data_IF_735162117220
#
_entry.id   IF_735162117220
#
_cell.length_a   1.000
_cell.length_b   1.000
_cell.length_c   1.000
_cell.angle_alpha   90.00
_cell.angle_beta   90.00
_cell.angle_gamma   90.00
#
_symmetry.space_group_name_H-M   'P 1'
#
loop_
_entity.id
_entity.type
_entity.pdbx_description
1 polymer ?
#
# COMPACT_ATOMS: atom_id res chain seq x y z
N UNK A 1 -4.11 -5.00 5.53
CA UNK A 1 -5.15 -5.61 5.34
C UNK A 1 -6.46 -4.30 5.31
N UNK A 2 -6.55 -3.99 6.72
CA UNK A 2 -7.31 -3.23 7.18
C UNK A 2 -7.68 -1.79 6.17
N UNK A 3 -6.11 -1.45 6.20
CA UNK A 3 -5.74 -0.01 5.98
C UNK A 3 -6.09 0.03 4.30
N UNK A 4 -5.80 -0.80 3.32
CA UNK A 4 -6.70 -1.21 2.12
C UNK A 4 -7.52 -1.55 1.89
N UNK A 5 -8.01 -1.86 2.47
CA UNK A 5 -9.96 -2.04 2.36
C UNK A 5 -10.58 -0.49 2.99
N UNK A 6 -10.43 -0.11 3.45
CA UNK A 6 -10.51 1.56 4.06
C UNK A 6 -10.65 2.46 2.67
N UNK A 7 -9.28 2.38 2.22
CA UNK A 7 -9.26 3.10 0.92
C UNK A 7 -9.71 2.90 -0.14
N UNK A 8 -9.93 1.42 -0.56
CA UNK A 8 -11.07 0.71 -1.84
C UNK A 8 -12.29 1.61 -1.26
N UNK A 9 -12.66 1.52 -0.51
CA UNK A 9 -14.08 1.73 0.19
C UNK A 9 -14.16 3.09 -0.34
N UNK A 10 -12.97 4.19 0.66
CA UNK A 10 -13.38 5.45 0.03
C UNK A 10 -12.78 6.19 -1.46
N UNK A 11 -12.33 5.02 -2.02
CA UNK A 11 -12.05 5.17 -3.54
C UNK A 11 -13.69 4.94 -4.47
N UNK A 12 -13.70 4.23 -4.23
CA UNK A 12 -15.66 3.55 -4.38
C UNK A 12 -16.49 4.58 -3.84
N UNK A 13 -16.44 5.08 -2.94
CA UNK A 13 -17.62 6.53 -2.45
C UNK A 13 -17.24 7.17 -3.45
N UNK A 14 -16.23 7.67 -3.64
CA UNK A 14 -15.81 8.83 -4.36
C UNK A 14 -15.98 8.46 -6.32
N UNK A 15 -16.48 7.24 -6.49
CA UNK A 15 -16.71 7.06 -7.93
C UNK A 15 -15.63 6.93 -8.64
N UNK A 16 -14.35 6.40 -7.89
CA UNK A 16 -12.73 6.15 -8.80
C UNK A 16 -13.03 5.30 -9.15
N UNK A 17 -12.97 4.62 -10.87
CA UNK A 17 -13.17 3.68 -11.16
C UNK A 17 -12.36 2.60 -11.34
N UNK A 18 -11.02 2.77 -11.68
CA UNK A 18 -9.92 1.83 -11.08
C UNK A 18 -9.01 2.69 -10.68
N UNK A 19 -8.29 1.34 -9.53
CA UNK A 19 -6.67 1.71 -8.48
C UNK A 19 -5.95 0.63 -9.68
N UNK A 20 -4.48 1.23 -9.72
CA UNK A 20 -3.80 0.35 -10.14
C UNK A 20 -3.12 0.16 -9.00
N UNK A 21 -2.55 0.15 -8.28
CA UNK A 21 -1.77 0.03 -7.13
C UNK A 21 -2.04 0.77 -5.53
N UNK A 22 -2.22 0.26 -4.55
CA UNK A 22 -2.30 1.53 -3.23
C UNK A 22 -0.77 1.19 -2.39
N UNK A 23 -0.05 1.95 -2.52
CA UNK A 23 1.55 1.83 -1.61
C UNK A 23 1.25 2.28 -0.25
N UNK A 24 1.48 1.06 0.68
CA UNK A 24 1.43 1.26 2.30
C UNK A 24 3.09 1.64 2.57
N UNK A 25 2.99 2.51 4.00
CA UNK A 25 4.52 2.46 4.36
C UNK A 25 4.37 1.62 5.08
N UNK A 26 5.00 0.43 4.87
CA UNK A 26 5.54 -0.39 6.39
C UNK A 26 6.24 -0.11 7.05
N UNK A 27 6.64 0.09 7.94
CA UNK A 27 8.30 0.01 9.01
C UNK A 27 8.41 -1.50 8.70
N UNK A 28 9.57 -1.30 8.65
CA UNK A 28 10.62 -2.62 8.54
C UNK A 28 10.59 -3.55 9.27
N UNK A 29 10.34 -4.86 9.24
CA UNK A 29 10.06 -5.93 10.42
C UNK A 29 11.64 -5.83 10.58
N UNK A 30 11.87 -6.43 12.02
CA UNK A 30 13.42 -6.97 12.48
C UNK A 30 13.67 -7.86 11.63
N UNK A 31 14.34 -8.09 10.80
CA UNK A 31 15.37 -9.33 10.42
C UNK A 31 14.40 -9.54 8.41
N UNK A 32 14.24 -8.32 8.03
CA UNK A 32 13.78 -8.18 6.56
C UNK A 32 14.92 -7.61 5.75
N UNK A 33 15.49 -8.21 4.63
CA UNK A 33 16.78 -7.78 4.00
C UNK A 33 16.14 -6.25 3.04
N UNK A 34 15.94 -5.46 3.64
CA UNK A 34 15.55 -4.09 2.68
C UNK A 34 16.56 -3.40 1.95
N UNK A 35 17.68 -3.95 2.24
CA UNK A 35 18.73 -3.43 1.51
C UNK A 35 18.56 -4.04 -0.54
N UNK A 36 17.82 -4.97 -0.32
CA UNK A 36 17.84 -5.50 -1.95
C UNK A 36 15.79 -5.32 -2.13
N UNK A 37 15.28 -4.11 -1.60
CA UNK A 37 14.19 -4.08 -1.39
C UNK A 37 13.69 -2.55 -2.41
N UNK A 38 13.89 -2.82 -4.21
CA UNK A 38 13.77 -1.88 -5.03
C UNK A 38 12.13 -1.39 -5.10
N UNK A 39 11.51 -2.08 -4.39
CA UNK A 39 10.04 -1.14 -4.09
C UNK A 39 9.61 -0.95 -2.86
N UNK A 40 10.36 -0.95 -1.87
CA UNK A 40 10.30 -0.13 -0.34
C UNK A 40 10.15 1.24 -0.27
N UNK A 41 10.78 1.90 -1.03
CA UNK A 41 11.30 3.21 -1.20
C UNK A 41 11.21 4.19 -2.30
N UNK A 42 10.16 3.78 -3.29
CA UNK A 42 10.29 5.15 -4.33
C UNK A 42 8.41 5.51 -3.86
#
# INVERSE_FOLDING_TARGET
TRDVNKAQIYAWRKGIKTLYYIRLRQMALEGTEVEGCVSCML
#
